data_IF_517803944130
#
_entry.id   IF_517803944130
#
_cell.length_a   1.000
_cell.length_b   1.000
_cell.length_c   1.000
_cell.angle_alpha   90.00
_cell.angle_beta   90.00
_cell.angle_gamma   90.00
#
_symmetry.space_group_name_H-M   'P 1'
#
loop_
_entity.id
_entity.type
_entity.pdbx_description
1 polymer ?
#
# COMPACT_ATOMS: atom_id res chain seq x y z
N UNK A 1 24.64 -8.89 -0.26
CA UNK A 1 23.25 -8.93 0.43
C UNK A 1 22.72 -9.80 1.74
N UNK A 2 23.19 -8.80 3.05
CA UNK A 2 22.94 -9.40 4.13
C UNK A 2 21.50 -9.82 4.29
N UNK A 3 21.63 -11.10 4.28
CA UNK A 3 19.85 -11.20 4.89
C UNK A 3 19.54 -11.08 6.47
N UNK A 4 18.46 -10.39 6.66
CA UNK A 4 18.42 -9.99 7.95
C UNK A 4 17.68 -11.13 8.74
N UNK A 5 18.76 -11.85 9.20
CA UNK A 5 17.82 -12.37 10.20
C UNK A 5 17.13 -12.22 11.37
N UNK A 6 15.74 -12.55 10.67
CA UNK A 6 14.24 -12.84 11.34
C UNK A 6 14.79 -13.79 12.60
N UNK A 7 14.78 -13.50 13.91
CA UNK A 7 15.03 -14.09 15.10
C UNK A 7 13.41 -14.43 15.56
N UNK A 8 13.24 -15.53 15.80
CA UNK A 8 11.89 -15.93 16.12
C UNK A 8 11.52 -14.81 17.27
N UNK A 9 12.04 -14.48 18.12
CA UNK A 9 12.04 -13.53 19.24
C UNK A 9 11.48 -11.97 18.62
N UNK A 10 12.39 -11.33 16.99
CA UNK A 10 11.64 -10.24 16.93
C UNK A 10 10.22 -10.33 16.28
N UNK A 11 10.27 -11.76 15.61
CA UNK A 11 8.74 -12.19 15.09
C UNK A 11 7.46 -12.19 16.26
N UNK A 12 7.93 -13.06 17.26
CA UNK A 12 7.33 -12.99 18.52
C UNK A 12 6.94 -11.77 19.19
N UNK A 13 7.67 -10.71 18.98
CA UNK A 13 7.35 -9.33 19.72
C UNK A 13 6.55 -8.56 18.67
N UNK A 14 7.01 -8.79 17.16
CA UNK A 14 5.63 -8.01 16.60
C UNK A 14 4.45 -8.36 16.08
N UNK A 15 4.26 -9.94 16.98
CA UNK A 15 3.12 -10.75 16.74
C UNK A 15 2.30 -9.84 17.77
N UNK A 16 2.68 -10.42 19.24
CA UNK A 16 2.53 -9.59 20.61
C UNK A 16 1.78 -8.34 20.17
N UNK A 17 2.85 -7.22 19.78
CA UNK A 17 2.31 -5.94 19.48
C UNK A 17 1.26 -5.62 18.43
N UNK A 18 1.00 -6.71 17.58
CA UNK A 18 -0.28 -6.72 16.70
C UNK A 18 -1.21 -6.97 17.23
N UNK A 19 -1.13 -7.81 18.26
CA UNK A 19 -2.29 -8.21 19.22
C UNK A 19 -2.81 -7.43 20.08
N UNK A 20 -1.74 -6.20 20.83
CA UNK A 20 -2.41 -5.68 21.46
C UNK A 20 -3.17 -4.12 21.01
N UNK A 21 -2.28 -3.76 19.91
CA UNK A 21 -3.38 -2.83 19.27
C UNK A 21 -4.24 -2.78 18.65
N UNK A 22 -4.67 -4.64 18.22
CA UNK A 22 -5.75 -4.95 17.88
C UNK A 22 -6.94 -5.18 19.52
N UNK A 23 -6.39 -5.55 20.59
CA UNK A 23 -7.20 -5.06 21.71
C UNK A 23 -7.42 -3.52 21.73
N UNK A 24 -6.58 -3.21 21.63
CA UNK A 24 -6.77 -1.89 22.18
C UNK A 24 -7.82 -0.79 21.63
N UNK A 25 -7.49 -1.34 19.89
CA UNK A 25 -9.00 -0.87 18.57
C UNK A 25 -10.03 -1.50 19.05
N UNK A 26 -10.30 -2.28 19.68
CA UNK A 26 -11.67 -3.19 19.94
C UNK A 26 -12.09 -2.28 21.10
N UNK A 27 -11.00 -2.18 22.43
CA UNK A 27 -11.61 -1.60 23.92
C UNK A 27 -12.32 -0.20 23.33
N UNK A 28 -11.25 0.12 22.72
CA UNK A 28 -11.76 1.95 22.62
C UNK A 28 -12.62 2.18 21.36
N UNK A 29 -13.73 0.91 21.38
CA UNK A 29 -15.41 0.92 20.92
C UNK A 29 -15.21 2.12 19.90
N UNK A 30 -15.06 2.63 18.86
CA UNK A 30 -15.29 3.36 17.81
C UNK A 30 -16.01 3.43 17.23
N UNK A 31 -17.27 2.53 17.22
CA UNK A 31 -18.32 2.50 16.63
C UNK A 31 -18.24 2.27 15.12
N UNK A 32 -17.01 2.35 14.68
CA UNK A 32 -16.39 2.33 12.98
C UNK A 32 -16.02 0.63 13.00
N UNK A 33 -16.21 -0.33 14.05
CA UNK A 33 -16.15 -2.09 13.66
C UNK A 33 -16.93 -2.31 12.32
N UNK A 34 -17.50 -1.91 11.56
CA UNK A 34 -18.53 -2.15 10.75
C UNK A 34 -17.49 -1.66 9.20
N UNK A 35 -17.61 -0.47 9.51
CA UNK A 35 -17.21 0.58 8.47
C UNK A 35 -15.31 -0.19 8.37
N UNK A 36 -14.35 -0.57 9.32
CA UNK A 36 -12.91 -1.39 9.28
C UNK A 36 -13.80 -2.38 8.77
N UNK A 37 -14.12 -3.13 8.67
CA UNK A 37 -14.48 -4.65 8.28
C UNK A 37 -14.68 -3.91 6.88
N UNK A 38 -15.66 -3.90 6.32
CA UNK A 38 -15.72 -3.28 4.67
C UNK A 38 -14.60 -2.42 3.92
N UNK A 39 -13.77 -1.28 5.10
CA UNK A 39 -12.81 -0.91 4.63
C UNK A 39 -11.57 -1.92 4.14
N UNK A 40 -11.31 -3.15 5.58
CA UNK A 40 -10.32 -4.28 5.32
C UNK A 40 -10.78 -5.46 4.07
N UNK A 41 -12.20 -5.53 4.48
CA UNK A 41 -12.62 -6.49 3.18
C UNK A 41 -12.40 -6.03 2.03
N UNK A 42 -12.40 -4.88 1.33
CA UNK A 42 -12.13 -4.15 0.50
C UNK A 42 -10.89 -3.73 -0.09
N UNK A 43 -10.57 -3.25 1.17
CA UNK A 43 -8.75 -3.42 0.73
C UNK A 43 -8.04 -4.62 0.42
N UNK A 44 -8.72 -5.79 0.81
CA UNK A 44 -8.03 -7.00 0.40
C UNK A 44 -8.09 -7.92 -0.73
N UNK A 45 -9.17 -7.44 -0.93
CA UNK A 45 -10.24 -7.81 -2.23
C UNK A 45 -9.69 -6.93 -3.18
N UNK A 46 -9.31 -5.76 -3.34
CA UNK A 46 -8.71 -4.85 -4.26
C UNK A 46 -6.61 -5.44 -4.29
N UNK A 47 -6.09 -5.47 -3.44
CA UNK A 47 -4.79 -6.11 -3.41
C UNK A 47 -4.91 -7.48 -3.90
N UNK A 48 -5.94 -8.61 -3.85
CA UNK A 48 -6.07 -9.69 -4.30
C UNK A 48 -5.96 -9.73 -5.79
N UNK A 49 -7.08 -8.95 -6.42
CA UNK A 49 -7.62 -8.61 -7.83
C UNK A 49 -6.36 -7.96 -8.54
N UNK A 50 -5.46 -6.76 -7.76
CA UNK A 50 -3.79 -6.55 -8.69
C UNK A 50 -3.20 -8.01 -8.68
N UNK A 51 -2.85 -8.51 -7.70
CA UNK A 51 -2.25 -9.45 -7.79
C UNK A 51 -2.41 -10.94 -8.78
N UNK A 52 -3.95 -10.95 -8.94
CA UNK A 52 -4.40 -11.66 -10.25
C UNK A 52 -3.87 -11.16 -11.76
N UNK A 53 -3.73 -9.80 -11.96
CA UNK A 53 -3.97 -9.06 -13.11
C UNK A 53 -2.34 -9.33 -12.97
N UNK A 54 -1.14 -8.89 -12.10
CA UNK A 54 0.05 -9.63 -11.88
C UNK A 54 0.54 -10.49 -12.39
N UNK A 55 -0.01 -11.55 -11.91
CA UNK A 55 -0.01 -12.88 -12.69
C UNK A 55 -0.44 -13.01 -13.79
N UNK A 56 -1.49 -12.34 -14.25
CA UNK A 56 -1.76 -12.80 -15.57
C UNK A 56 -0.65 -11.92 -16.81
N UNK A 57 -0.24 -11.04 -15.99
CA UNK A 57 0.87 -10.18 -16.75
C UNK A 57 1.90 -10.37 -16.62
N UNK A 58 2.64 -11.83 -16.24
CA UNK A 58 3.65 -11.87 -15.71
C UNK A 58 3.69 -13.32 -16.87
N UNK A 59 2.92 -13.93 -17.15
CA UNK A 59 1.98 -15.13 -17.88
C UNK A 59 2.68 -14.89 -19.12
N UNK A 60 2.49 -13.66 -19.58
CA UNK A 60 2.79 -13.03 -21.17
C UNK A 60 4.26 -12.29 -20.50
N UNK A 61 5.17 -12.80 -20.74
CA UNK A 61 6.44 -12.43 -20.49
C UNK A 61 7.38 -10.91 -21.83
N UNK A 62 6.41 -10.34 -21.97
CA UNK A 62 6.79 -8.77 -22.64
C UNK A 62 6.75 -8.32 -22.03
N UNK A 63 8.01 -7.68 -21.79
CA UNK A 63 8.41 -6.56 -21.00
C UNK A 63 7.24 -4.98 -21.09
N UNK A 64 6.78 -4.81 -22.78
CA UNK A 64 6.24 -4.01 -22.55
C UNK A 64 4.74 -3.68 -21.62
N UNK A 65 4.21 -4.80 -21.81
CA UNK A 65 2.96 -4.90 -20.69
C UNK A 65 3.42 -4.36 -19.25
N UNK A 66 4.50 -4.82 -18.83
CA UNK A 66 5.03 -4.35 -17.34
C UNK A 66 5.24 -2.74 -17.13
N UNK A 67 5.93 -2.36 -18.75
CA UNK A 67 6.22 -1.16 -18.52
C UNK A 67 5.08 -0.14 -18.35
N UNK A 68 3.75 -0.32 -19.42
CA UNK A 68 2.44 -0.17 -19.42
C UNK A 68 1.75 0.33 -17.95
N UNK A 69 1.75 -1.31 -17.13
CA UNK A 69 1.35 -1.42 -15.77
C UNK A 69 2.28 -0.68 -14.91
N UNK A 70 3.49 -0.62 -14.66
CA UNK A 70 4.20 0.27 -14.21
C UNK A 70 4.00 1.83 -14.37
N UNK A 71 3.75 2.26 -15.38
CA UNK A 71 2.81 3.71 -15.95
C UNK A 71 1.77 4.16 -15.30
N UNK A 72 0.76 3.07 -15.18
CA UNK A 72 -0.51 2.63 -14.56
C UNK A 72 -0.81 3.07 -13.42
N UNK A 73 -0.05 2.29 -12.76
CA UNK A 73 0.47 2.52 -11.29
C UNK A 73 0.83 3.67 -10.93
N UNK A 74 1.89 4.22 -11.60
CA UNK A 74 2.42 5.56 -10.80
C UNK A 74 1.35 6.75 -11.33
N UNK A 75 0.88 6.76 -12.14
CA UNK A 75 -0.36 7.59 -12.71
C UNK A 75 -1.51 7.74 -11.10
N UNK A 76 -1.69 6.98 -10.91
CA UNK A 76 -2.93 6.08 -9.97
C UNK A 76 -2.63 6.92 -8.83
N UNK A 77 -0.66 6.40 -8.39
CA UNK A 77 -0.33 6.61 -7.27
C UNK A 77 -0.53 8.08 -7.29
N UNK A 78 0.00 8.78 -8.48
CA UNK A 78 -0.01 10.10 -8.10
C UNK A 78 -0.77 11.21 -8.19
N UNK A 79 -1.91 10.47 -8.38
CA UNK A 79 -3.71 10.93 -8.57
C UNK A 79 -3.73 10.81 -7.08
N UNK A 80 -3.73 9.88 -6.39
CA UNK A 80 -4.31 9.76 -5.44
C UNK A 80 -3.52 10.04 -4.07
N UNK A 81 -2.12 10.70 -3.89
CA UNK A 81 -1.26 11.77 -3.54
C UNK A 81 -2.02 13.02 -3.36
N UNK A 82 -1.91 13.45 -4.85
CA UNK A 82 -2.95 15.01 -4.98
C UNK A 82 -4.42 14.96 -4.45
N UNK A 83 -5.25 13.60 -4.21
CA UNK A 83 -6.10 14.03 -3.84
C UNK A 83 -6.66 13.66 -2.26
N UNK A 84 -5.49 13.39 -1.86
CA UNK A 84 -5.40 13.20 -0.22
C UNK A 84 -4.57 14.02 0.54
N UNK A 85 -3.90 15.13 -0.45
CA UNK A 85 -3.02 16.19 0.21
C UNK A 85 -4.28 17.10 0.75
N UNK A 86 -4.47 17.39 2.28
CA UNK A 86 -5.33 18.39 2.71
C UNK A 86 -4.64 19.75 2.66
N UNK A 87 -3.38 20.09 2.38
CA UNK A 87 -3.72 21.91 1.58
C UNK A 87 -2.87 21.58 0.11
N UNK A 88 -3.81 22.07 -0.57
CA UNK A 88 -3.95 21.97 -1.98
C UNK A 88 -2.38 22.45 -2.88
N UNK A 89 -1.09 22.23 -2.60
CA UNK A 89 -0.47 22.64 -4.11
C UNK A 89 -0.77 22.84 -5.12
N UNK A 90 -1.39 23.87 -5.94
CA UNK A 90 -1.72 23.52 -7.02
C UNK A 90 -0.37 23.70 -8.07
N UNK A 91 -0.57 22.96 -9.21
CA UNK A 91 -0.20 22.40 -10.33
C UNK A 91 0.87 21.51 -10.85
N UNK A 92 1.05 21.06 -11.91
CA UNK A 92 1.91 19.81 -12.18
C UNK A 92 2.90 19.55 -11.83
N UNK A 93 4.06 20.56 -10.41
CA UNK A 93 5.00 20.32 -9.69
C UNK A 93 3.88 19.18 -8.12
N UNK A 94 3.01 19.03 -7.85
CA UNK A 94 2.60 18.41 -7.27
C UNK A 94 2.99 16.77 -7.57
N UNK A 95 2.45 16.86 -8.77
CA UNK A 95 3.32 15.32 -8.95
C UNK A 95 4.39 14.82 -9.02
N UNK A 96 4.85 15.68 -9.69
CA UNK A 96 6.67 15.85 -9.73
C UNK A 96 7.01 15.43 -8.00
N UNK A 97 6.70 16.27 -7.13
CA UNK A 97 7.15 16.07 -5.86
C UNK A 97 6.52 14.77 -5.41
N UNK A 98 5.24 14.57 -5.58
CA UNK A 98 5.18 12.82 -4.84
C UNK A 98 5.89 12.24 -5.57
N UNK A 99 5.86 11.75 -6.86
CA UNK A 99 6.63 10.54 -7.77
C UNK A 99 8.05 11.00 -7.30
N UNK A 100 9.06 11.74 -7.29
CA UNK A 100 10.38 12.41 -7.19
C UNK A 100 10.43 11.57 -5.31
N UNK A 101 9.39 11.74 -4.44
CA UNK A 101 10.03 11.39 -2.84
C UNK A 101 10.09 9.62 -3.04
N UNK A 102 9.02 9.22 -3.33
CA UNK A 102 8.85 7.64 -3.81
C UNK A 102 10.02 7.59 -4.33
N UNK A 103 10.74 7.69 -5.66
CA UNK A 103 11.76 7.04 -5.96
C UNK A 103 13.94 7.89 -5.40
N UNK A 104 13.67 9.05 -4.35
CA UNK A 104 14.52 9.19 -3.43
C UNK A 104 14.46 8.12 -2.32
N UNK A 105 13.05 7.62 -1.88
CA UNK A 105 13.34 6.56 -0.88
C UNK A 105 13.32 4.96 -1.27
N UNK A 106 13.53 4.96 -2.34
CA UNK A 106 13.74 3.56 -2.91
C UNK A 106 15.72 3.35 -2.50
#
# INVERSE_FOLDING_TARGET
>A
MNLVQLTPVDLAIAALLVIALAASSRWLRLGVGRDLLVAATRMGLQLTLIGYVLKALFAQAHWYWIALMALVMLLVAGREILARQQRRLRGGWAFFSGTGAVFVSS
#
